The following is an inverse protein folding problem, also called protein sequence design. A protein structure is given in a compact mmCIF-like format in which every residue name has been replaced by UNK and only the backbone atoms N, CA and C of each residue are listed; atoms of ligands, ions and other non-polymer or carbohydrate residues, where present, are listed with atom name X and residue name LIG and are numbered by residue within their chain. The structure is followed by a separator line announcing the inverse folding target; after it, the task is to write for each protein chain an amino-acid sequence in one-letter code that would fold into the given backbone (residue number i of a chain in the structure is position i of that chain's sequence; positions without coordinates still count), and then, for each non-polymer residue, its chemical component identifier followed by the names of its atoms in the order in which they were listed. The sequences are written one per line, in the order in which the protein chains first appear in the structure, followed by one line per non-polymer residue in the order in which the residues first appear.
data_IF_844423861304
#
_entry.id   IF_844423861304
#
_cell.length_a   1.000
_cell.length_b   1.000
_cell.length_c   1.000
_cell.angle_alpha   90.00
_cell.angle_beta   90.00
_cell.angle_gamma   90.00
#
_symmetry.space_group_name_H-M   'P 1'
#
loop_
_entity.id
_entity.type
_entity.pdbx_description
1 polymer ?
#
# COMPACT_ATOMS: atom_id res chain seq x y z
N UNK A 1 20.05 14.80 5.10
CA UNK A 1 19.70 16.02 4.08
C UNK A 1 18.49 16.90 4.73
N UNK A 2 17.05 16.23 4.17
CA UNK A 2 15.90 16.85 4.61
C UNK A 2 15.61 17.65 5.90
N UNK A 3 16.01 16.94 7.28
CA UNK A 3 16.21 16.96 8.44
C UNK A 3 16.78 18.47 8.99
N UNK A 4 18.03 18.26 8.21
CA UNK A 4 18.96 19.63 8.15
C UNK A 4 18.23 20.72 7.42
N UNK A 5 18.25 20.51 6.41
CA UNK A 5 17.25 21.78 5.65
C UNK A 5 16.37 22.63 5.88
N UNK A 6 15.11 21.80 6.69
CA UNK A 6 14.21 22.35 7.26
C UNK A 6 14.47 22.80 8.41
N UNK A 7 14.99 22.28 9.69
CA UNK A 7 15.46 21.77 11.19
C UNK A 7 16.48 22.58 11.47
N UNK A 8 17.58 22.59 10.83
CA UNK A 8 18.75 23.30 11.15
C UNK A 8 19.78 22.38 12.16
N UNK A 9 20.30 22.83 12.90
CA UNK A 9 21.20 22.35 13.75
C UNK A 9 19.90 21.43 14.76
N UNK A 10 19.29 21.72 15.14
CA UNK A 10 17.90 21.04 15.66
C UNK A 10 17.77 19.48 15.53
N UNK A 11 17.51 19.22 14.02
CA UNK A 11 17.26 18.13 13.07
C UNK A 11 18.57 16.94 13.63
N UNK A 12 19.53 17.68 13.79
CA UNK A 12 21.38 16.83 13.93
C UNK A 12 21.31 16.54 15.23
N UNK A 13 21.02 17.01 16.18
CA UNK A 13 20.66 17.02 17.77
C UNK A 13 19.45 15.83 18.08
N UNK A 14 18.26 16.28 17.37
CA UNK A 14 17.17 14.83 16.99
C UNK A 14 17.73 13.81 16.76
N UNK A 15 18.62 13.89 15.57
CA UNK A 15 19.32 12.58 14.91
C UNK A 15 19.98 11.92 15.70
N UNK A 16 21.10 12.84 16.54
CA UNK A 16 21.49 12.25 17.94
C UNK A 16 21.38 11.97 19.06
N UNK A 17 19.94 12.47 19.49
CA UNK A 17 19.24 11.89 20.69
C UNK A 17 18.62 10.63 20.17
N UNK A 18 18.25 10.76 18.80
CA UNK A 18 17.40 9.53 18.57
C UNK A 18 18.10 8.15 18.53
N UNK A 19 19.08 8.40 17.45
CA UNK A 19 20.34 7.10 17.55
C UNK A 19 21.11 6.70 18.96
N UNK A 20 21.32 7.40 19.84
CA UNK A 20 21.04 7.28 21.24
C UNK A 20 20.19 7.24 22.19
N UNK A 21 19.02 7.23 22.07
CA UNK A 21 18.10 6.64 22.52
C UNK A 21 17.51 5.39 22.01
N UNK A 22 17.14 5.19 20.91
CA UNK A 22 16.83 4.23 20.22
C UNK A 22 17.26 3.11 19.87
N UNK A 23 19.09 3.51 19.26
CA UNK A 23 19.84 2.62 18.82
C UNK A 23 21.56 2.83 19.41
N UNK A 24 21.44 2.50 20.81
CA UNK A 24 22.53 2.55 21.46
C UNK A 24 24.08 1.95 20.56
N UNK A 25 25.01 2.37 20.39
CA UNK A 25 26.23 1.83 19.68
C UNK A 25 26.56 0.26 19.95
N UNK A 26 25.73 -0.36 20.88
CA UNK A 26 25.99 -1.62 20.78
C UNK A 26 24.04 -2.45 21.24
N UNK A 27 23.58 -2.14 20.84
CA UNK A 27 22.29 -2.84 19.97
C UNK A 27 21.98 -3.05 18.94
N UNK A 28 22.00 -4.19 18.62
CA UNK A 28 21.41 -4.77 17.57
C UNK A 28 20.44 -4.37 16.84
N UNK A 29 20.47 -3.92 15.28
CA UNK A 29 18.93 -3.07 15.07
C UNK A 29 18.04 -4.04 14.91
N UNK A 30 17.06 -4.42 15.74
CA UNK A 30 16.04 -5.12 15.93
C UNK A 30 14.50 -3.58 15.71
N UNK A 31 14.18 -3.91 14.58
CA UNK A 31 13.16 -2.37 14.70
C UNK A 31 12.51 -2.12 16.05
N UNK A 32 12.52 -1.12 16.43
CA UNK A 32 12.70 -1.04 18.16
C UNK A 32 10.88 -1.05 18.09
N UNK A 33 10.84 -1.54 19.32
CA UNK A 33 9.48 -1.96 20.02
C UNK A 33 9.05 -0.32 20.61
N UNK A 34 9.69 0.52 20.28
CA UNK A 34 9.68 2.05 20.65
C UNK A 34 9.02 2.88 19.51
N UNK A 35 9.11 2.19 18.19
CA UNK A 35 8.21 2.77 17.21
C UNK A 35 6.80 2.69 17.13
N UNK A 36 6.42 1.50 17.80
CA UNK A 36 4.98 0.93 18.30
C UNK A 36 4.05 2.07 18.71
N UNK A 37 4.45 2.40 20.10
CA UNK A 37 3.48 3.53 20.41
C UNK A 37 3.77 5.03 19.79
N UNK A 38 4.71 5.46 19.37
CA UNK A 38 4.87 6.34 18.30
C UNK A 38 3.59 6.17 17.22
N UNK A 39 3.24 5.44 16.38
CA UNK A 39 2.87 4.76 14.99
C UNK A 39 1.61 4.74 15.68
N UNK A 40 1.14 4.66 16.88
CA UNK A 40 -0.46 4.81 17.89
C UNK A 40 -0.75 5.99 18.05
N UNK A 41 -0.02 6.78 18.48
CA UNK A 41 -0.04 8.27 18.68
C UNK A 41 -0.50 8.88 17.14
N UNK A 42 0.58 8.56 16.66
CA UNK A 42 0.69 8.91 15.23
C UNK A 42 -0.68 8.51 14.22
N UNK A 43 -1.18 7.49 14.52
CA UNK A 43 -2.68 7.09 14.09
C UNK A 43 -3.97 7.86 14.88
N UNK A 44 -3.64 7.91 15.98
CA UNK A 44 -4.94 8.87 16.72
C UNK A 44 -4.82 10.43 16.05
N UNK A 45 -3.85 10.84 16.22
CA UNK A 45 -3.45 12.43 15.35
C UNK A 45 -4.36 12.66 13.94
N UNK A 46 -3.96 11.59 13.07
CA UNK A 46 -4.35 11.74 11.83
C UNK A 46 -6.27 11.18 11.90
N UNK A 47 -6.53 10.46 12.82
CA UNK A 47 -8.20 10.09 13.39
C UNK A 47 -8.26 11.50 13.57
N UNK A 48 -8.18 12.70 13.97
CA UNK A 48 -8.28 14.16 14.48
C UNK A 48 -8.67 14.05 15.87
N UNK A 49 -8.02 13.39 16.35
CA UNK A 49 -8.20 13.44 18.25
C UNK A 49 -7.57 14.64 18.30
N UNK A 50 -7.95 15.28 19.53
CA UNK A 50 -7.43 16.38 20.08
C UNK A 50 -6.37 16.47 20.71
N UNK A 51 -5.67 17.01 20.63
CA UNK A 51 -3.90 16.87 21.16
C UNK A 51 -3.95 16.61 22.74
N UNK A 52 -4.79 17.03 23.19
CA UNK A 52 -4.96 16.86 24.56
C UNK A 52 -5.55 15.61 25.42
N UNK A 53 -6.02 14.72 24.70
CA UNK A 53 -5.92 13.11 24.69
C UNK A 53 -4.96 12.49 23.93
N UNK A 54 -4.34 12.69 23.00
CA UNK A 54 -3.76 12.22 22.22
C UNK A 54 -2.37 12.02 23.39
N UNK A 55 -2.19 13.74 24.39
CA UNK A 55 -0.87 13.47 25.29
C UNK A 55 -1.50 12.53 26.63
N UNK A 56 -2.64 12.22 27.03
CA UNK A 56 -3.11 11.59 27.64
C UNK A 56 -2.39 10.12 27.91
N UNK A 57 -3.07 9.78 26.52
CA UNK A 57 -2.17 8.17 26.00
C UNK A 57 -0.83 8.01 26.13
N UNK A 58 -0.56 9.31 25.47
CA UNK A 58 1.12 9.14 25.83
C UNK A 58 1.52 8.82 27.09
N UNK A 59 0.81 8.96 28.41
CA UNK A 59 0.79 8.89 29.74
C UNK A 59 0.98 7.45 29.94
N UNK A 60 0.04 6.62 29.25
CA UNK A 60 -0.67 5.29 29.27
C UNK A 60 1.15 4.67 28.22
N UNK A 61 1.69 4.93 27.64
CA UNK A 61 2.58 4.33 26.65
C UNK A 61 3.61 4.34 27.64
N UNK A 62 4.00 5.19 28.68
CA UNK A 62 5.00 5.75 29.34
C UNK A 62 5.52 4.27 30.12
N UNK A 63 4.94 3.76 30.25
CA UNK A 63 5.27 2.07 30.88
C UNK A 63 6.22 1.15 30.08
N UNK A 64 5.81 1.62 28.62
CA UNK A 64 6.77 0.45 26.86
C UNK A 64 7.63 1.52 26.95
N UNK A 65 7.43 2.87 27.08
CA UNK A 65 8.74 3.75 26.83
C UNK A 65 10.36 3.38 28.45
N UNK A 66 9.39 2.80 29.49
CA UNK A 66 9.93 2.99 30.90
C UNK A 66 11.32 2.21 30.41
N UNK A 67 11.81 1.25 29.53
CA UNK A 67 12.84 1.15 29.01
C UNK A 67 14.39 2.12 29.02
N UNK A 68 13.67 3.22 28.81
CA UNK A 68 14.60 4.39 28.13
C UNK A 68 15.01 5.47 28.80
N UNK A 69 14.75 5.71 30.50
CA UNK A 69 15.01 6.75 31.34
C UNK A 69 14.38 7.88 30.89
N UNK A 70 13.92 8.28 29.46
CA UNK A 70 13.92 9.61 29.47
C UNK A 70 12.68 9.92 28.57
N UNK A 71 11.60 10.89 28.76
CA UNK A 71 10.60 11.24 28.63
C UNK A 71 10.85 11.93 27.17
N UNK A 72 10.37 11.65 26.05
CA UNK A 72 10.57 12.26 24.96
C UNK A 72 9.88 13.81 24.69
N UNK A 73 10.34 14.95 25.13
CA UNK A 73 9.77 16.19 24.75
C UNK A 73 8.74 16.36 23.68
N UNK A 74 7.44 17.08 23.95
CA UNK A 74 6.69 16.96 22.95
C UNK A 74 6.66 17.40 22.18
N UNK A 75 8.34 18.36 22.05
CA UNK A 75 8.42 18.97 20.28
C UNK A 75 8.95 17.60 19.66
N UNK A 76 9.77 16.61 20.19
CA UNK A 76 10.58 15.70 19.48
C UNK A 76 9.53 15.08 19.06
N UNK A 77 8.11 14.66 19.74
CA UNK A 77 7.00 14.02 19.66
C UNK A 77 6.56 14.31 18.37
N UNK A 78 5.99 15.81 18.18
CA UNK A 78 6.14 16.75 17.72
C UNK A 78 6.38 16.54 16.27
N UNK A 79 7.86 16.80 16.34
CA UNK A 79 8.57 16.63 14.95
C UNK A 79 8.66 15.40 14.24
N UNK A 80 8.57 14.81 15.23
CA UNK A 80 8.81 13.09 14.83
C UNK A 80 7.28 12.48 14.13
N UNK A 81 6.44 12.61 14.54
CA UNK A 81 5.29 13.01 13.77
C UNK A 81 5.21 13.02 11.97
N UNK A 82 5.64 14.42 12.76
CA UNK A 82 5.48 15.57 11.27
C UNK A 82 6.85 14.52 10.42
N UNK A 83 7.59 14.28 10.43
CA UNK A 83 9.06 13.11 9.98
C UNK A 83 8.57 12.02 9.64
N UNK A 84 7.70 11.44 10.15
CA UNK A 84 6.90 10.06 9.48
C UNK A 84 5.98 10.31 8.98
N UNK A 85 5.43 11.55 8.85
CA UNK A 85 4.30 11.74 7.90
C UNK A 85 4.47 12.42 6.47
N UNK A 86 6.34 13.10 6.25
CA UNK A 86 6.22 13.63 5.69
C UNK A 86 7.42 12.95 4.47
N UNK A 87 7.11 11.74 4.20
CA UNK A 87 7.37 11.21 3.07
C UNK A 87 5.98 12.39 2.02
N UNK A 88 7.04 12.80 1.18
CA UNK A 88 5.89 13.57 0.13
C UNK A 88 4.68 12.53 -0.42
N UNK A 89 3.65 13.32 -0.19
CA UNK A 89 2.58 12.77 -0.87
C UNK A 89 1.35 11.83 -0.58
N UNK A 90 1.66 11.58 0.91
CA UNK A 90 0.32 10.13 1.07
C UNK A 90 -0.67 10.58 2.11
N UNK A 91 -1.37 10.67 1.62
CA UNK A 91 -2.79 11.23 2.37
C UNK A 91 -3.67 9.39 2.91
N UNK A 92 -3.11 7.98 1.87
CA UNK A 92 -2.75 7.14 2.34
C UNK A 92 -1.74 6.51 3.55
N UNK A 93 -1.46 7.82 4.31
CA UNK A 93 -0.95 7.25 5.25
C UNK A 93 -1.74 6.87 6.99
N UNK A 94 -3.23 7.06 6.62
CA UNK A 94 -4.21 6.48 7.44
C UNK A 94 -4.08 4.86 7.86
N UNK A 95 -4.36 4.62 6.03
CA UNK A 95 -4.44 3.13 6.35
C UNK A 95 -3.30 2.50 6.19
N UNK A 96 -1.92 3.15 5.99
CA UNK A 96 -0.58 2.67 6.33
C UNK A 96 -0.17 2.66 7.27
N UNK A 97 -0.20 3.80 8.37
CA UNK A 97 -0.01 3.66 9.28
C UNK A 97 -0.74 2.99 10.52
N UNK A 98 -2.44 2.34 10.14
CA UNK A 98 -3.16 1.39 10.74
C UNK A 98 -2.48 0.08 10.58
N UNK A 99 -1.61 -0.47 9.01
CA UNK A 99 -1.21 -1.54 8.50
C UNK A 99 -0.06 -1.85 9.47
N UNK A 100 1.21 -0.27 9.58
CA UNK A 100 2.40 -0.46 10.14
C UNK A 100 1.91 -0.70 11.83
N UNK A 101 0.79 0.30 12.27
CA UNK A 101 0.99 0.07 13.90
C UNK A 101 0.24 -1.35 13.94
N UNK A 102 -0.49 -2.20 13.27
CA UNK A 102 -0.94 -3.12 13.74
C UNK A 102 0.30 -4.83 13.11
N UNK A 103 0.97 -4.31 12.60
CA UNK A 103 1.93 -5.33 11.75
C UNK A 103 2.78 -4.90 12.99
N UNK A 104 3.20 -4.17 13.72
CA UNK A 104 4.40 -3.93 15.08
C UNK A 104 3.62 -4.59 16.26
N UNK A 105 2.08 -4.03 16.31
CA UNK A 105 1.64 -4.78 17.50
C UNK A 105 1.78 -6.09 17.89
N UNK A 106 1.35 -6.90 16.30
CA UNK A 106 1.45 -7.90 15.94
C UNK A 106 2.81 -8.55 16.45
N UNK A 107 3.76 -8.12 16.38
CA UNK A 107 5.54 -8.73 16.62
C UNK A 107 5.22 -8.65 17.62
N UNK A 108 4.69 -7.67 18.46
CA UNK A 108 5.16 -7.10 20.47
C UNK A 108 4.54 -8.78 20.75
N UNK A 109 3.47 -8.68 20.57
CA UNK A 109 2.40 -9.80 21.10
C UNK A 109 2.58 -11.08 20.82
N UNK A 110 3.87 -11.29 19.01
CA UNK A 110 4.25 -12.73 19.41
C UNK A 110 5.60 -13.09 20.48
N UNK A 111 6.32 -11.45 20.64
CA UNK A 111 7.58 -11.28 21.46
C UNK A 111 6.69 -11.84 22.99
N UNK A 112 5.90 -11.69 23.21
CA UNK A 112 4.91 -12.04 24.49
C UNK A 112 4.84 -13.44 24.63
N UNK A 113 4.39 -13.98 23.70
CA UNK A 113 4.28 -15.43 23.60
C UNK A 113 5.52 -16.38 24.10
N UNK A 114 6.63 -15.76 23.38
CA UNK A 114 7.63 -16.07 23.08
C UNK A 114 8.65 -16.06 24.85
N UNK A 115 8.17 -15.03 25.54
CA UNK A 115 8.73 -14.45 27.19
C UNK A 115 7.36 -15.46 28.04
N UNK A 116 6.82 -16.46 27.38
CA UNK A 116 5.47 -17.03 28.26
C UNK A 116 4.58 -16.54 28.79
N UNK A 117 4.46 -15.26 28.29
CA UNK A 117 3.47 -13.90 28.71
C UNK A 117 2.10 -14.99 28.58
N UNK A 118 1.52 -15.09 29.93
CA UNK A 118 -0.52 -15.59 29.60
C UNK A 118 -1.44 -14.90 29.45
N UNK A 119 -1.85 -15.33 28.32
CA UNK A 119 -3.22 -14.64 27.31
C UNK A 119 -3.94 -13.79 27.67
N UNK A 120 -4.23 -13.96 28.80
CA UNK A 120 -5.19 -12.56 30.15
C UNK A 120 -4.08 -11.56 30.24
N UNK A 121 -3.13 -11.21 30.14
CA UNK A 121 -2.02 -10.25 30.36
C UNK A 121 -2.13 -9.66 29.36
N UNK A 122 -1.64 -10.40 28.03
CA UNK A 122 -1.64 -9.96 26.68
C UNK A 122 -3.14 -9.17 26.33
N UNK A 123 -4.32 -9.79 26.53
CA UNK A 123 -6.16 -9.43 26.75
C UNK A 123 -6.16 -7.55 27.56
N UNK A 124 -5.33 -8.17 28.77
CA UNK A 124 -5.43 -6.40 29.66
C UNK A 124 -4.78 -5.49 28.72
N UNK A 125 -3.77 -6.09 27.79
CA UNK A 125 -2.57 -4.72 27.33
C UNK A 125 -3.01 -4.58 26.12
N UNK A 126 -4.40 -5.41 25.52
CA UNK A 126 -4.93 -4.69 24.16
C UNK A 126 -5.77 -3.92 24.77
N UNK A 127 -6.68 -4.00 25.88
CA UNK A 127 -7.79 -3.39 26.17
C UNK A 127 -7.25 -2.11 26.95
N UNK A 128 -6.37 -1.94 27.76
CA UNK A 128 -5.94 -1.00 28.64
C UNK A 128 -5.28 0.32 27.95
N UNK A 129 -3.97 -0.28 27.39
CA UNK A 129 -3.36 0.50 26.57
C UNK A 129 -3.54 0.72 25.01
N UNK A 130 -3.93 -0.16 24.01
CA UNK A 130 -4.24 -0.16 23.23
C UNK A 130 -5.90 0.18 22.71
N UNK A 131 -6.41 0.34 23.71
CA UNK A 131 -8.06 0.19 23.20
C UNK A 131 -9.20 -0.55 22.36
N UNK A 132 -8.19 -1.62 22.19
CA UNK A 132 -9.13 -2.83 21.46
C UNK A 132 -9.76 -3.56 22.43
N UNK A 133 -11.27 -2.89 21.53
CA UNK A 133 -11.66 -3.49 23.26
C UNK A 133 -13.16 -3.99 22.60
N UNK A 134 -13.53 -4.19 21.24
CA UNK A 134 -14.42 -5.42 20.65
C UNK A 134 -14.25 -7.12 20.90
N UNK A 135 -14.56 -8.00 21.65
CA UNK A 135 -14.01 -8.97 21.54
C UNK A 135 -13.66 -10.29 20.05
N UNK A 136 -13.98 -9.47 19.31
CA UNK A 136 -14.05 -10.09 18.29
C UNK A 136 -12.44 -9.39 17.41
N UNK A 137 -12.41 -8.26 17.69
CA UNK A 137 -10.62 -7.71 17.56
C UNK A 137 -9.84 -8.33 18.18
N UNK A 138 -9.74 -8.46 19.88
CA UNK A 138 -9.40 -8.83 20.30
C UNK A 138 -8.69 -10.50 20.31
N UNK A 139 -9.38 -11.01 19.77
CA UNK A 139 -9.53 -12.45 19.09
C UNK A 139 -8.58 -12.36 18.12
N UNK A 140 -9.38 -11.82 17.12
CA UNK A 140 -8.40 -11.83 15.89
C UNK A 140 -6.51 -11.14 15.93
N UNK A 141 -6.70 -10.45 16.83
CA UNK A 141 -5.08 -9.98 16.96
C UNK A 141 -4.42 -11.00 17.48
N UNK A 142 -4.85 -11.69 18.67
CA UNK A 142 -4.23 -13.05 19.65
C UNK A 142 -4.39 -13.85 18.03
N UNK A 143 -5.15 -14.91 18.08
CA UNK A 143 -4.74 -15.68 16.13
C UNK A 143 -3.92 -15.49 15.32
N UNK A 144 -3.54 -13.95 15.04
CA UNK A 144 -2.72 -13.09 14.61
C UNK A 144 -1.37 -13.56 14.70
N UNK A 145 -1.43 -13.11 16.04
CA UNK A 145 0.14 -12.95 17.32
C UNK A 145 0.41 -14.52 17.35
N UNK A 146 -0.17 -15.51 17.63
CA UNK A 146 0.28 -17.09 17.61
C UNK A 146 0.38 -17.71 16.42
N UNK A 147 -0.06 -17.26 15.29
CA UNK A 147 0.33 -17.39 14.06
C UNK A 147 1.75 -17.12 13.73
N UNK A 148 1.99 -16.15 13.73
CA UNK A 148 3.21 -15.05 13.74
C UNK A 148 4.41 -15.55 15.00
N UNK A 149 4.07 -15.22 16.12
CA UNK A 149 5.02 -16.03 17.23
C UNK A 149 5.61 -17.69 16.60
N UNK A 150 4.58 -18.69 16.12
CA UNK A 150 4.62 -20.21 15.51
C UNK A 150 5.52 -19.72 14.43
N UNK A 151 5.44 -18.98 13.21
CA UNK A 151 6.15 -19.23 12.09
C UNK A 151 7.48 -18.56 12.72
N UNK A 152 7.38 -17.44 13.50
CA UNK A 152 9.15 -17.18 13.36
C UNK A 152 10.07 -17.61 14.65
N UNK A 153 9.03 -18.83 14.89
CA UNK A 153 10.49 -20.13 16.05
C UNK A 153 10.27 -21.15 14.61
N UNK A 154 9.40 -21.00 13.97
CA UNK A 154 9.83 -22.48 12.79
C UNK A 154 9.27 -21.40 11.61
N UNK A 155 9.62 -21.73 10.19
CA UNK A 155 8.92 -21.40 9.15
C UNK A 155 8.12 -22.22 8.77
N UNK A 156 8.34 -23.34 8.93
CA UNK A 156 7.14 -24.47 8.75
C UNK A 156 6.09 -25.11 9.37
N UNK A 157 5.93 -24.37 11.17
CA UNK A 157 5.13 -24.21 11.56
C UNK A 157 3.93 -23.83 11.60
N UNK A 158 2.42 -24.07 11.33
CA UNK A 158 1.29 -23.84 10.66
C UNK A 158 1.43 -23.48 9.31
N UNK A 159 1.81 -24.54 8.68
CA UNK A 159 1.91 -25.16 7.35
C UNK A 159 1.32 -26.77 7.49
N UNK A 160 0.18 -27.00 7.11
CA UNK A 160 -0.04 -28.53 7.13
C UNK A 160 0.99 -28.99 6.25
N UNK A 161 1.69 -30.28 6.64
CA UNK A 161 2.93 -30.98 5.49
C UNK A 161 1.93 -31.65 5.06
N UNK A 162 2.68 -31.31 3.75
CA UNK A 162 2.48 -31.62 2.30
C UNK A 162 3.08 -33.41 2.25
N UNK A 163 1.66 -33.91 1.67
CA UNK A 163 2.47 -35.62 1.53
C UNK A 163 3.34 -36.29 0.89
N UNK A 164 3.99 -35.12 0.40
CA UNK A 164 5.00 -35.52 -0.70
C UNK A 164 5.93 -34.68 -0.41
N UNK A 165 7.57 -34.43 -1.64
CA UNK A 165 8.26 -33.77 -1.57
C UNK A 165 7.83 -33.02 -2.72
N UNK A 166 7.70 -31.01 -2.50
CA UNK A 166 7.03 -30.20 -3.44
C UNK A 166 8.06 -30.33 -4.50
N UNK A 167 9.36 -29.83 -4.28
CA UNK A 167 10.44 -29.78 -5.67
C UNK A 167 10.51 -30.82 -6.40
N UNK A 168 10.55 -32.61 -5.94
CA UNK A 168 10.48 -33.53 -6.53
C UNK A 168 9.18 -33.56 -7.52
N UNK A 169 7.95 -33.26 -6.68
CA UNK A 169 6.55 -33.66 -7.41
C UNK A 169 6.47 -32.32 -8.76
N UNK A 170 6.61 -31.26 -8.55
CA UNK A 170 7.43 -29.89 -9.57
C UNK A 170 7.83 -30.80 -10.70
N UNK A 171 9.44 -31.26 -10.54
CA UNK A 171 10.32 -31.11 -11.35
C UNK A 171 9.14 -32.28 -12.15
N UNK A 172 8.76 -33.79 -11.51
CA UNK A 172 8.47 -34.84 -12.50
C UNK A 172 7.19 -34.39 -13.50
N UNK A 173 6.27 -33.09 -12.74
CA UNK A 173 5.39 -32.32 -13.64
C UNK A 173 6.02 -31.43 -14.68
N UNK A 174 7.25 -31.30 -14.68
CA UNK A 174 7.11 -30.50 -15.58
C UNK A 174 7.46 -28.92 -15.43
N UNK A 175 6.99 -28.44 -13.84
CA UNK A 175 6.70 -27.24 -13.53
C UNK A 175 7.74 -26.21 -12.86
N UNK A 176 9.06 -26.45 -12.86
CA UNK A 176 10.12 -26.23 -12.09
C UNK A 176 10.69 -24.56 -12.52
N UNK A 177 10.34 -24.82 -14.03
CA UNK A 177 10.70 -23.19 -14.76
C UNK A 177 9.59 -22.22 -13.90
N UNK A 178 8.04 -22.47 -14.56
CA UNK A 178 7.53 -21.82 -14.57
C UNK A 178 6.92 -21.29 -12.77
N UNK A 179 7.28 -22.35 -11.77
CA UNK A 179 7.19 -21.85 -10.85
C UNK A 179 8.60 -20.79 -10.07
N UNK A 180 9.79 -21.10 -10.73
CA UNK A 180 11.00 -20.11 -10.19
C UNK A 180 10.70 -18.63 -11.17
N UNK A 181 9.35 -18.81 -12.19
CA UNK A 181 9.13 -17.24 -12.83
C UNK A 181 7.95 -17.11 -11.59
N UNK A 182 7.38 -17.64 -11.11
CA UNK A 182 6.00 -17.53 -10.15
C UNK A 182 6.97 -16.73 -8.67
N UNK A 183 8.05 -17.26 -8.39
CA UNK A 183 8.97 -16.82 -6.87
C UNK A 183 9.22 -15.85 -7.52
N UNK A 184 9.59 -15.31 -8.20
CA UNK A 184 10.31 -13.66 -8.64
C UNK A 184 9.44 -12.64 -8.52
N UNK A 185 8.22 -13.03 -8.81
CA UNK A 185 6.62 -12.05 -8.51
C UNK A 185 6.88 -11.51 -7.07
N UNK A 186 7.61 -12.18 -5.83
CA UNK A 186 7.71 -12.37 -4.29
C UNK A 186 8.65 -11.49 -3.94
N UNK A 187 9.88 -10.85 -4.92
CA UNK A 187 10.74 -10.06 -4.63
C UNK A 187 11.81 -10.60 -3.49
N UNK A 188 12.23 -9.79 -3.24
CA UNK A 188 13.31 -9.82 -1.79
C UNK A 188 13.07 -10.63 -0.69
N UNK A 189 11.97 -11.19 -0.76
CA UNK A 189 11.42 -12.07 0.81
C UNK A 189 12.17 -13.08 0.54
N UNK A 190 12.76 -13.53 -0.23
CA UNK A 190 13.58 -14.84 -0.01
C UNK A 190 15.02 -14.44 0.90
N UNK A 191 15.41 -13.29 1.18
CA UNK A 191 16.20 -13.12 2.18
C UNK A 191 15.42 -13.01 4.02
N UNK A 192 14.19 -12.96 3.74
CA UNK A 192 13.56 -13.22 5.52
C UNK A 192 12.83 -14.44 5.63
N UNK A 193 14.17 -15.26 6.51
CA UNK A 193 13.95 -16.96 6.68
C UNK A 193 12.40 -17.43 7.35
N UNK A 194 11.77 -16.60 7.65
CA UNK A 194 10.15 -17.09 8.22
C UNK A 194 8.95 -17.02 7.32
N UNK A 195 9.45 -16.10 5.82
CA UNK A 195 8.50 -16.01 4.93
C UNK A 195 8.48 -17.08 3.87
N UNK A 196 9.98 -17.70 3.52
CA UNK A 196 11.01 -18.64 2.46
C UNK A 196 9.69 -19.67 2.10
N UNK A 197 8.83 -20.23 2.75
CA UNK A 197 8.00 -21.70 3.08
C UNK A 197 6.77 -21.13 2.26
N UNK A 198 6.51 -20.14 2.83
CA UNK A 198 5.41 -19.48 2.44
C UNK A 198 5.02 -19.11 1.26
N UNK A 199 6.41 -18.20 0.60
CA UNK A 199 6.21 -17.73 -0.69
C UNK A 199 6.66 -18.93 -1.34
N UNK A 200 7.72 -20.14 -1.14
CA UNK A 200 7.79 -21.38 -2.27
C UNK A 200 6.09 -21.56 -2.35
N UNK A 201 5.76 -21.86 -1.36
CA UNK A 201 4.24 -22.92 -1.74
C UNK A 201 2.85 -21.92 -2.13
N UNK A 202 3.31 -20.40 -2.11
CA UNK A 202 2.20 -19.74 -3.20
C UNK A 202 2.73 -19.49 -4.43
N UNK A 203 4.03 -19.40 -4.60
CA UNK A 203 4.98 -19.30 -5.81
C UNK A 203 4.11 -21.19 -6.99
N UNK A 204 4.02 -21.76 -5.55
CA UNK A 204 3.38 -23.06 -6.82
C UNK A 204 2.10 -23.21 -6.96
N UNK A 205 1.06 -22.23 -6.50
CA UNK A 205 0.08 -22.56 -6.89
C UNK A 205 0.14 -21.93 -8.04
N UNK A 206 0.67 -20.33 -8.05
CA UNK A 206 0.56 -19.06 -9.15
C UNK A 206 1.43 -20.13 -10.35
N UNK A 207 1.99 -21.18 -10.41
CA UNK A 207 3.34 -21.69 -11.28
C UNK A 207 1.87 -22.83 -11.84
N UNK A 208 1.13 -23.21 -10.99
CA UNK A 208 -0.08 -24.05 -11.28
C UNK A 208 -1.26 -23.40 -12.04
N UNK A 209 -1.62 -22.44 -11.34
CA UNK A 209 -2.62 -21.64 -11.68
C UNK A 209 -2.79 -21.56 -13.64
N UNK A 210 -1.38 -20.67 -13.49
CA UNK A 210 -1.10 -20.78 -15.17
C UNK A 210 -1.22 -21.89 -15.88
N UNK A 211 -0.53 -22.89 -15.51
CA UNK A 211 -0.62 -24.04 -16.07
C UNK A 211 -1.85 -24.34 -16.41
N UNK A 212 -2.45 -24.53 -15.38
CA UNK A 212 -4.31 -24.81 -15.49
C UNK A 212 -4.69 -24.34 -16.61
N UNK A 213 -4.56 -22.93 -16.52
CA UNK A 213 -5.46 -21.91 -17.98
C UNK A 213 -4.92 -22.01 -19.21
N UNK A 214 -3.49 -22.78 -19.46
CA UNK A 214 -2.81 -22.63 -20.60
C UNK A 214 -2.84 -24.24 -20.91
N UNK A 215 -3.34 -24.96 -19.98
CA UNK A 215 -3.18 -26.56 -20.65
C UNK A 215 -4.26 -27.10 -21.62
N UNK A 216 -3.85 -28.51 -22.19
CA UNK A 216 -5.21 -28.99 -23.14
C UNK A 216 -4.96 -30.74 -22.57
N UNK A 217 -4.60 -31.02 -21.94
CA UNK A 217 -4.91 -32.70 -21.69
C UNK A 217 -5.33 -32.32 -19.77
N UNK A 218 -6.62 -33.09 -20.32
CA UNK A 218 -7.35 -33.61 -18.74
C UNK A 218 -6.99 -34.20 -17.79
N UNK A 219 -6.01 -35.26 -17.96
CA UNK A 219 -5.74 -36.24 -17.32
C UNK A 219 -4.51 -35.05 -16.19
N UNK A 220 -4.13 -34.48 -16.57
CA UNK A 220 -2.36 -33.50 -16.03
C UNK A 220 -3.16 -32.38 -15.28
N UNK A 221 -4.56 -31.93 -15.94
CA UNK A 221 -5.28 -31.12 -15.36
C UNK A 221 -5.71 -31.29 -13.77
N UNK A 222 -6.15 -32.17 -14.14
CA UNK A 222 -7.13 -33.22 -12.75
C UNK A 222 -6.12 -33.58 -11.64
N UNK A 223 -4.49 -33.93 -11.92
CA UNK A 223 -3.33 -33.93 -10.99
C UNK A 223 -2.83 -32.38 -10.71
N UNK A 224 -2.63 -31.76 -11.55
CA UNK A 224 -2.56 -30.11 -10.79
C UNK A 224 -3.45 -29.66 -10.04
N UNK A 225 -4.66 -29.29 -10.14
CA UNK A 225 -6.30 -29.15 -9.28
C UNK A 225 -6.11 -29.74 -8.13
N UNK A 226 -5.96 -31.07 -8.18
CA UNK A 226 -5.37 -31.93 -6.74
C UNK A 226 -4.58 -31.09 -6.23
N UNK A 227 -2.85 -31.23 -6.36
CA UNK A 227 -1.70 -30.44 -5.64
C UNK A 227 -2.17 -29.23 -5.00
N UNK A 228 -3.05 -28.09 -6.57
CA UNK A 228 -3.18 -27.04 -5.69
C UNK A 228 -3.96 -27.03 -4.40
N UNK A 229 -4.86 -27.60 -4.68
CA UNK A 229 -5.76 -27.68 -3.61
C UNK A 229 -5.40 -28.21 -2.01
N UNK A 230 -4.40 -28.95 -2.46
CA UNK A 230 -3.38 -29.25 -1.03
C UNK A 230 -2.60 -28.65 -0.81
N UNK A 231 -1.57 -27.35 -1.75
CA UNK A 231 -1.09 -26.07 -1.89
C UNK A 231 -2.06 -25.47 -0.58
N UNK A 232 -3.20 -25.37 -1.15
CA UNK A 232 -4.01 -24.03 -0.45
C UNK A 232 -4.21 -24.36 0.96
N UNK A 233 -4.71 -25.82 0.85
CA UNK A 233 -5.06 -26.07 2.08
C UNK A 233 -4.07 -25.99 3.39
N UNK A 234 -2.86 -26.62 2.91
CA UNK A 234 -1.54 -26.24 3.36
C UNK A 234 -1.25 -24.98 4.30
N UNK A 235 -1.64 -23.73 3.42
CA UNK A 235 -1.60 -22.81 3.79
C UNK A 235 -2.64 -21.67 4.67
N UNK A 236 -3.82 -22.41 4.56
CA UNK A 236 -4.97 -21.75 5.30
C UNK A 236 -4.41 -20.85 6.92
N UNK A 237 -3.77 -22.24 7.70
CA UNK A 237 -3.27 -22.02 9.19
C UNK A 237 -2.39 -20.79 9.12
N UNK A 238 -1.44 -20.80 7.79
CA UNK A 238 0.00 -20.09 7.89
C UNK A 238 -0.46 -18.05 7.61
N UNK A 239 -1.21 -18.32 6.55
CA UNK A 239 -2.05 -16.75 6.03
C UNK A 239 -2.64 -16.31 6.84
N UNK A 240 -3.05 -17.34 7.87
CA UNK A 240 -4.39 -16.69 9.30
C UNK A 240 -2.93 -15.42 10.09
N UNK A 241 -1.68 -15.96 10.36
CA UNK A 241 -0.59 -14.96 10.82
C UNK A 241 -0.29 -14.12 10.03
N UNK A 242 -0.60 -13.82 8.98
CA UNK A 242 0.30 -12.88 7.77
C UNK A 242 0.23 -11.71 8.22
N UNK A 243 0.99 -10.79 9.17
CA UNK A 243 0.44 -9.73 9.12
C UNK A 243 -0.11 -8.62 8.29
N UNK A 244 -0.51 -7.03 8.01
CA UNK A 244 -1.16 -6.60 7.34
C UNK A 244 -0.08 -5.91 6.13
N UNK A 245 1.33 -5.29 6.73
CA UNK A 245 2.27 -5.18 6.54
C UNK A 245 3.21 -6.41 5.27
N UNK A 246 3.52 -7.87 5.77
CA UNK A 246 4.11 -8.68 5.41
C UNK A 246 2.79 -9.24 3.98
N UNK A 247 1.39 -9.05 3.99
CA UNK A 247 0.72 -9.56 3.46
C UNK A 247 0.47 -8.12 1.91
N UNK A 248 1.34 -6.83 2.07
CA UNK A 248 1.81 -6.19 0.61
C UNK A 248 2.87 -6.58 0.08
N UNK A 249 3.75 -7.00 0.98
CA UNK A 249 4.76 -7.78 0.06
C UNK A 249 4.79 -9.13 -0.48
N UNK A 250 3.55 -9.98 0.09
CA UNK A 250 3.55 -11.27 -0.41
C UNK A 250 2.30 -11.03 -1.23
N UNK A 251 2.06 -9.91 -2.19
CA UNK A 251 1.53 -9.75 -3.45
C UNK A 251 2.50 -10.06 -4.77
N UNK A 252 1.80 -10.86 -5.25
CA UNK A 252 2.40 -11.13 -6.42
C UNK A 252 2.77 -10.30 -7.41
N UNK A 253 3.63 -9.98 -7.88
CA UNK A 253 4.17 -8.37 -8.71
C UNK A 253 5.11 -9.06 -9.82
N UNK A 254 4.24 -7.90 -10.81
CA UNK A 254 4.97 -8.05 -12.29
C UNK A 254 6.52 -7.74 -12.62
N UNK A 255 7.70 -8.08 -12.51
CA UNK A 255 8.93 -7.97 -11.99
C UNK A 255 9.13 -6.60 -13.32
N UNK A 256 8.60 -6.83 -14.59
CA UNK A 256 9.04 -5.92 -15.23
C UNK A 256 8.39 -4.58 -15.26
N UNK A 257 7.05 -4.58 -14.81
CA UNK A 257 6.17 -3.32 -13.99
C UNK A 257 7.39 -2.61 -12.98
N UNK A 258 7.63 -3.54 -11.73
CA UNK A 258 8.28 -2.98 -10.71
C UNK A 258 9.77 -2.47 -11.56
N UNK A 259 10.65 -2.93 -12.14
CA UNK A 259 11.76 -2.44 -12.68
C UNK A 259 11.42 -1.28 -13.26
N UNK A 260 10.50 -0.89 -14.37
CA UNK A 260 9.87 0.33 -15.17
C UNK A 260 9.83 1.35 -13.92
N UNK A 261 9.12 1.28 -13.05
CA UNK A 261 8.22 1.69 -11.71
C UNK A 261 9.65 2.59 -11.25
N UNK A 262 10.62 1.59 -10.97
CA UNK A 262 11.81 2.09 -10.30
C UNK A 262 12.97 2.49 -10.91
N UNK A 263 13.00 2.28 -12.53
CA UNK A 263 13.37 3.39 -13.21
C UNK A 263 13.03 4.55 -13.41
N UNK A 264 11.32 4.70 -13.86
CA UNK A 264 10.89 6.28 -13.74
C UNK A 264 11.01 7.12 -12.51
N UNK A 265 10.82 6.50 -11.13
CA UNK A 265 11.43 7.22 -9.65
C UNK A 265 12.46 7.46 -9.79
N UNK A 266 13.35 7.48 -10.38
CA UNK A 266 14.93 7.54 -10.15
C UNK A 266 15.44 8.63 -11.26
N UNK A 267 14.38 8.85 -12.80
CA UNK A 267 14.55 9.98 -13.52
C UNK A 267 13.30 10.67 -12.97
N UNK A 268 12.43 10.68 -11.85
CA UNK A 268 11.15 11.90 -11.83
C UNK A 268 10.92 12.37 -12.27
N UNK A 269 10.18 11.61 -13.90
CA UNK A 269 9.61 11.64 -14.70
C UNK A 269 8.33 12.02 -15.01
N UNK A 270 7.39 12.05 -13.71
CA UNK A 270 6.49 12.88 -13.13
C UNK A 270 6.07 13.29 -11.98
N UNK A 271 7.35 13.93 -11.58
CA UNK A 271 7.20 14.80 -10.00
C UNK A 271 6.66 16.42 -10.87
N UNK A 272 4.79 16.36 -10.99
CA UNK A 272 4.43 17.11 -11.21
C UNK A 272 4.07 17.74 -9.90
N UNK A 273 3.67 17.75 -8.71
CA UNK A 273 3.72 18.28 -7.57
C UNK A 273 3.41 17.22 -6.65
N UNK A 274 3.18 17.94 -5.25
CA UNK A 274 2.74 16.98 -3.65
C UNK A 274 0.97 17.33 -3.60
N UNK A 275 0.71 16.06 -3.03
CA UNK A 275 -0.95 15.91 -2.65
C UNK A 275 -1.23 17.17 -1.84
N UNK A 276 -1.92 17.54 -1.98
CA UNK A 276 -2.91 19.58 -1.01
C UNK A 276 -2.90 19.02 0.46
N UNK A 277 -2.35 18.39 1.10
CA UNK A 277 -2.73 18.12 2.62
C UNK A 277 -1.80 17.98 4.18
N UNK A 278 -0.49 18.10 3.00
CA UNK A 278 0.78 17.48 3.92
C UNK A 278 1.72 19.18 3.82
N UNK A 279 2.10 19.68 4.05
CA UNK A 279 2.70 21.15 3.48
C UNK A 279 4.43 20.27 3.39
N UNK A 280 5.56 21.13 2.52
CA UNK A 280 5.55 22.19 1.55
C UNK A 280 5.40 21.79 0.22
N UNK A 281 4.55 21.59 -0.65
CA UNK A 281 4.50 21.38 -1.81
C UNK A 281 3.33 22.10 -2.82
N UNK A 282 2.67 23.69 -2.22
CA UNK A 282 2.22 24.33 -2.30
C UNK A 282 2.15 24.75 -3.46
N UNK A 283 3.16 24.60 -4.50
CA UNK A 283 3.92 25.63 -5.19
C UNK A 283 2.97 25.67 -6.52
N UNK A 284 2.64 24.27 -6.98
CA UNK A 284 1.33 24.03 -8.40
C UNK A 284 -0.36 24.14 -7.41
N UNK A 285 -0.56 23.43 -6.70
CA UNK A 285 -1.69 23.45 -6.15
C UNK A 285 -2.72 24.59 -6.54
N UNK A 286 -2.74 25.87 -7.10
CA UNK A 286 -2.98 27.22 -7.58
C UNK A 286 -3.25 26.70 -9.09
N UNK A 287 -2.65 26.46 -9.47
CA UNK A 287 -2.33 26.15 -11.09
C UNK A 287 -3.66 24.57 -11.04
N UNK A 288 -3.14 24.36 -10.69
CA UNK A 288 -4.31 22.74 -10.66
C UNK A 288 -5.71 23.13 -10.58
N UNK A 289 -5.96 23.77 -9.20
CA UNK A 289 -7.25 24.16 -9.14
C UNK A 289 -7.68 25.31 -9.96
N UNK A 290 -6.87 25.94 -10.38
CA UNK A 290 -6.89 27.24 -11.31
C UNK A 290 -7.36 26.11 -12.80
N UNK A 291 -6.74 25.08 -12.97
CA UNK A 291 -7.01 24.42 -14.55
C UNK A 291 -8.07 23.49 -14.10
N UNK A 292 -8.43 23.03 -13.04
CA UNK A 292 -9.77 22.45 -12.59
C UNK A 292 -10.98 23.52 -13.05
N UNK A 293 -10.75 24.50 -11.89
CA UNK A 293 -11.85 25.28 -11.88
C UNK A 293 -12.30 26.18 -13.37
N UNK A 294 -11.63 26.30 -14.08
CA UNK A 294 -11.26 26.68 -15.60
C UNK A 294 -12.11 25.54 -16.48
N UNK A 295 -12.00 24.47 -16.11
CA UNK A 295 -12.40 23.34 -17.11
C UNK A 295 -13.88 23.04 -16.33
N UNK A 296 -14.85 23.93 -16.55
CA UNK A 296 -16.16 23.23 -16.14
C UNK A 296 -17.04 22.68 -17.24
N UNK A 297 -18.21 21.17 -17.07
CA UNK A 297 -19.01 20.39 -17.53
C UNK A 297 -20.04 20.90 -17.68
N UNK A 298 -20.42 21.73 -18.89
CA UNK A 298 -21.51 22.01 -18.87
C UNK A 298 -22.68 20.74 -19.28
N UNK A 299 -23.01 20.34 -17.53
CA UNK A 299 -24.64 19.38 -17.55
C UNK A 299 -23.98 18.58 -16.80
N UNK A 300 -24.83 18.97 -15.62
CA UNK A 300 -25.30 17.41 -14.99
C UNK A 300 -24.74 17.93 -12.96
N UNK A 301 -25.28 17.16 -11.99
CA UNK A 301 -24.79 17.48 -10.75
C UNK A 301 -23.87 17.67 -10.61
N UNK A 302 -21.97 17.25 -10.85
CA UNK A 302 -20.97 16.98 -10.86
C UNK A 302 -20.48 18.20 -11.95
N UNK A 303 -20.12 19.15 -11.64
CA UNK A 303 -19.61 20.51 -12.66
C UNK A 303 -18.46 20.34 -13.18
N UNK A 304 -17.49 19.74 -12.71
CA UNK A 304 -16.50 19.75 -13.21
C UNK A 304 -15.61 18.69 -12.65
N UNK A 305 -14.63 17.75 -13.38
CA UNK A 305 -14.14 16.71 -12.60
C UNK A 305 -12.58 16.45 -13.51
N UNK A 306 -11.62 16.89 -12.94
CA UNK A 306 -10.29 16.03 -13.48
C UNK A 306 -9.84 15.14 -12.58
N UNK A 307 -8.61 14.40 -13.51
CA UNK A 307 -7.22 13.77 -12.84
C UNK A 307 -6.20 14.44 -12.86
N UNK A 308 -5.12 14.11 -11.77
CA UNK A 308 -3.84 14.89 -11.62
C UNK A 308 -2.79 13.50 -11.82
N UNK A 309 -1.36 13.43 -11.81
CA UNK A 309 -1.12 12.87 -11.80
C UNK A 309 0.27 13.59 -10.29
N UNK A 310 0.23 13.27 -9.57
CA UNK A 310 1.13 13.45 -8.26
C UNK A 310 2.03 12.36 -7.64
N UNK A 311 3.32 12.83 -7.59
CA UNK A 311 4.19 12.26 -7.24
C UNK A 311 4.16 10.64 -7.65
N UNK A 312 3.59 10.58 -9.33
CA UNK A 312 3.03 9.92 -9.75
C UNK A 312 2.29 8.86 -9.93
N UNK A 313 1.67 9.32 -8.67
CA UNK A 313 -0.36 8.63 -8.04
C UNK A 313 -1.13 9.23 -8.97
N UNK A 314 -1.88 8.97 -9.15
CA UNK A 314 -3.41 9.14 -9.78
C UNK A 314 -4.32 10.21 -8.71
N UNK A 315 -4.55 11.30 -9.04
CA UNK A 315 -5.22 11.59 -8.03
C UNK A 315 -6.40 12.51 -8.69
N UNK A 316 -7.84 12.62 -8.00
CA UNK A 316 -9.08 13.17 -8.83
C UNK A 316 -9.45 14.12 -7.99
N UNK A 317 -10.51 15.00 -8.82
CA UNK A 317 -11.00 16.18 -7.83
C UNK A 317 -11.98 16.03 -8.73
N UNK A 318 -13.58 16.65 -8.32
CA UNK A 318 -14.68 16.30 -8.45
C UNK A 318 -15.22 17.66 -7.89
N UNK A 319 -16.07 18.60 -8.21
CA UNK A 319 -16.48 19.49 -8.32
C UNK A 319 -18.34 19.31 -8.48
N UNK A 320 -18.81 19.64 -7.66
CA UNK A 320 -20.09 19.39 -7.26
C UNK A 320 -20.81 20.95 -6.81
N UNK A 321 -21.96 21.29 -7.05
CA UNK A 321 -23.09 22.50 -6.42
C UNK A 321 -23.06 21.91 -5.18
N UNK A 322 -23.56 22.98 -3.91
CA UNK A 322 -24.09 22.75 -2.95
C UNK A 322 -25.52 22.27 -2.58
N UNK A 323 -26.42 22.38 -3.64
CA UNK A 323 -27.76 21.86 -4.38
C UNK A 323 -27.37 20.77 -4.55
N UNK A 324 -26.44 19.65 -4.71
CA UNK A 324 -26.24 18.00 -5.38
C UNK A 324 -26.77 17.42 -4.07
N UNK A 325 -27.06 16.37 -4.81
CA UNK A 325 -27.65 15.06 -3.78
C UNK A 325 -26.94 14.58 -2.80
N UNK A 326 -27.14 14.69 -1.31
CA UNK A 326 -26.10 13.72 -0.76
C UNK A 326 -25.51 12.23 -1.18
N UNK A 327 -26.08 11.45 -1.95
CA UNK A 327 -25.37 10.44 -3.08
C UNK A 327 -24.57 10.43 -3.26
N UNK A 328 -23.69 12.24 -4.05
CA UNK A 328 -22.90 12.08 -4.51
C UNK A 328 -21.21 12.12 -3.81
N UNK A 329 -21.56 11.68 -2.42
CA UNK A 329 -20.31 11.28 -1.66
C UNK A 329 -20.35 10.61 -1.05
N UNK A 330 -21.05 9.43 -1.96
CA UNK A 330 -21.34 7.74 -2.08
C UNK A 330 -20.26 7.40 -3.33
N UNK A 331 -18.96 7.12 -3.23
CA UNK A 331 -18.38 7.26 -4.60
C UNK A 331 -17.46 5.86 -4.58
N UNK A 332 -17.57 5.26 -5.55
CA UNK A 332 -17.26 3.83 -5.79
C UNK A 332 -15.67 3.88 -6.76
N UNK A 333 -14.97 2.96 -7.06
CA UNK A 333 -14.18 2.54 -8.22
C UNK A 333 -14.82 1.82 -9.03
N UNK A 334 -15.75 1.71 -9.89
CA UNK A 334 -15.83 0.43 -10.69
C UNK A 334 -14.12 -0.21 -11.50
N UNK A 335 -14.18 -0.91 -12.19
CA UNK A 335 -13.40 -1.69 -12.42
C UNK A 335 -12.78 -1.05 -13.89
N UNK A 336 -11.49 -1.24 -13.86
CA UNK A 336 -10.79 -0.36 -14.86
C UNK A 336 -11.41 -1.17 -16.02
N UNK A 337 -11.94 -0.04 -17.25
CA UNK A 337 -12.05 -0.19 -18.68
C UNK A 337 -10.76 -0.29 -19.95
N UNK A 338 -10.68 -1.27 -20.48
CA UNK A 338 -10.00 -1.07 -21.81
C UNK A 338 -10.83 -0.38 -22.83
N UNK A 339 -10.83 0.72 -23.23
CA UNK A 339 -11.67 1.68 -24.35
C UNK A 339 -11.27 0.50 -25.76
N UNK A 340 -9.84 0.32 -25.66
CA UNK A 340 -9.25 -0.22 -26.70
C UNK A 340 -7.76 -0.63 -26.95
N UNK A 341 -6.88 -0.91 -27.69
CA UNK A 341 -5.27 -1.45 -26.90
C UNK A 341 -4.94 -0.57 -26.43
N UNK A 342 -5.05 0.71 -27.03
CA UNK A 342 -3.85 1.79 -26.52
C UNK A 342 -4.61 2.96 -25.16
N UNK A 343 -6.03 2.62 -24.85
CA UNK A 343 -6.73 3.29 -23.80
C UNK A 343 -7.21 2.81 -22.97
N UNK A 344 -7.00 2.77 -21.32
CA UNK A 344 -7.20 2.57 -20.64
C UNK A 344 -8.47 3.55 -19.88
N UNK A 345 -9.05 3.42 -19.38
CA UNK A 345 -10.25 4.35 -18.52
C UNK A 345 -10.93 4.06 -17.30
N UNK A 346 -10.68 4.88 -16.31
CA UNK A 346 -10.69 4.75 -14.80
C UNK A 346 -12.51 5.09 -14.30
N UNK A 347 -12.98 4.66 -14.04
CA UNK A 347 -14.56 4.85 -13.93
C UNK A 347 -15.19 5.01 -12.31
N UNK A 348 -15.61 6.21 -11.78
CA UNK A 348 -16.18 6.53 -10.77
C UNK A 348 -17.72 6.30 -11.16
N UNK A 349 -18.49 5.29 -10.33
CA UNK A 349 -19.64 5.91 -9.73
C UNK A 349 -20.11 5.97 -8.23
N UNK A 350 -20.88 7.12 -8.67
CA UNK A 350 -21.84 8.35 -7.58
C UNK A 350 -23.30 6.75 -6.76
N UNK A 351 -23.34 7.36 -6.02
CA UNK A 351 -24.61 6.46 -4.92
C UNK A 351 -25.81 6.78 -6.01
N UNK A 352 -25.78 8.04 -6.89
CA UNK A 352 -27.24 8.43 -7.83
C UNK A 352 -27.35 7.48 -8.76
N UNK A 353 -25.87 7.15 -8.92
CA UNK A 353 -25.72 6.49 -10.15
C UNK A 353 -25.17 7.61 -11.42
N UNK A 354 -25.04 8.10 -11.27
CA UNK A 354 -23.84 9.08 -11.87
C UNK A 354 -22.49 8.83 -12.01
N UNK A 355 -21.77 8.57 -13.59
CA UNK A 355 -20.75 7.75 -13.72
C UNK A 355 -20.25 9.18 -14.00
N UNK A 356 -18.66 9.31 -14.35
CA UNK A 356 -17.27 9.91 -14.59
C UNK A 356 -15.82 8.97 -14.85
N UNK A 357 -15.93 9.13 -16.11
CA UNK A 357 -14.67 8.31 -16.98
C UNK A 357 -13.17 9.19 -16.50
N UNK A 358 -11.88 8.61 -16.96
CA UNK A 358 -10.93 9.31 -17.14
C UNK A 358 -10.12 8.65 -17.48
N UNK A 359 -9.59 8.93 -19.03
CA UNK A 359 -8.93 8.09 -19.80
C UNK A 359 -7.08 8.54 -19.46
N UNK A 360 -6.71 6.99 -19.36
CA UNK A 360 -5.36 6.98 -19.82
C UNK A 360 -4.89 6.86 -21.40
N UNK A 361 -3.82 7.57 -21.93
CA UNK A 361 -3.53 7.55 -23.19
C UNK A 361 -2.25 6.98 -23.44
N UNK A 362 -1.86 5.38 -23.51
CA UNK A 362 -1.12 4.83 -23.21
C UNK A 362 0.18 4.71 -24.18
N UNK A 363 -0.12 5.91 -25.27
CA UNK A 363 1.07 6.34 -26.36
C UNK A 363 1.33 7.30 -25.87
N UNK A 364 0.88 7.88 -25.16
CA UNK A 364 1.61 9.12 -24.35
C UNK A 364 2.57 8.72 -23.12
N UNK A 365 3.64 8.81 -23.10
CA UNK A 365 4.79 8.18 -21.99
C UNK A 365 4.33 8.53 -20.76
N UNK A 366 3.72 10.26 -20.19
CA UNK A 366 3.92 10.09 -18.77
C UNK A 366 2.20 9.33 -18.32
N UNK A 367 1.08 9.54 -19.22
CA UNK A 367 -0.41 8.67 -19.01
C UNK A 367 0.37 7.24 -18.81
N UNK A 368 1.14 6.49 -19.92
CA UNK A 368 1.39 5.04 -19.45
C UNK A 368 2.21 4.92 -18.50
N UNK A 369 3.36 5.48 -18.06
CA UNK A 369 4.02 5.84 -16.60
C UNK A 369 2.54 5.79 -15.44
N UNK A 370 1.88 6.73 -15.64
CA UNK A 370 0.69 7.07 -14.81
C UNK A 370 -0.20 5.79 -14.56
N UNK A 371 -0.25 5.34 -15.59
CA UNK A 371 -1.46 3.89 -15.76
C UNK A 371 -0.52 2.50 -15.05
N UNK A 372 0.74 2.75 -15.17
CA UNK A 372 1.58 1.66 -14.37
C UNK A 372 1.60 2.04 -12.80
N UNK A 373 1.61 3.25 -12.12
CA UNK A 373 1.74 3.28 -11.10
C UNK A 373 0.58 3.31 -10.31
N UNK A 374 -0.58 3.55 -10.90
CA UNK A 374 -2.09 3.35 -11.02
C UNK A 374 -2.15 1.66 -10.77
N UNK A 375 -1.41 0.70 -11.04
CA UNK A 375 -1.73 -0.77 -11.02
C UNK A 375 -0.72 -0.82 -9.77
N UNK A 376 0.23 -0.21 -8.86
CA UNK A 376 0.62 -0.44 -7.89
C UNK A 376 0.26 0.60 -6.48
N UNK A 377 -0.76 1.41 -7.36
CA UNK A 377 -1.47 2.46 -5.97
C UNK A 377 -2.34 1.60 -5.26
N UNK A 378 -2.50 1.79 -4.23
CA UNK A 378 -3.21 0.97 -2.98
C UNK A 378 -4.63 1.68 -3.02
N UNK A 379 -5.00 2.75 -3.40
CA UNK A 379 -6.16 3.68 -3.27
C UNK A 379 -6.24 5.17 -4.57
N UNK A 380 -6.68 5.31 -4.61
CA UNK A 380 -7.15 6.52 -5.43
C UNK A 380 -7.84 7.67 -4.46
N UNK A 381 -7.05 8.65 -4.65
CA UNK A 381 -7.56 9.83 -3.56
C UNK A 381 -8.62 10.38 -4.56
N UNK A 382 -9.61 10.39 -3.64
CA UNK A 382 -10.51 11.55 -4.75
C UNK A 382 -10.77 12.79 -3.44
N UNK A 383 -10.85 13.87 -3.82
CA UNK A 383 -11.23 15.20 -3.11
C UNK A 383 -12.43 15.62 -4.10
N UNK A 384 -13.29 15.96 -3.12
CA UNK A 384 -14.92 16.69 -3.53
C UNK A 384 -14.87 18.28 -3.18
N UNK A 385 -14.58 19.04 -4.14
CA UNK A 385 -15.35 20.29 -3.56
C UNK A 385 -16.53 21.08 -4.32
N UNK A 386 -16.75 21.56 -3.17
CA UNK A 386 -18.68 21.77 -3.35
C UNK A 386 -18.39 23.66 -3.69
N UNK A 387 -19.37 24.04 -4.69
CA UNK A 387 -19.20 25.60 -5.02
C UNK A 387 -20.80 25.79 -4.31
N UNK A 388 -20.48 26.74 -2.82
CA UNK A 388 -21.65 27.88 -2.36
C UNK A 388 -22.65 28.27 -2.81
N UNK A 389 -23.92 28.52 -2.45
CA UNK A 389 -24.81 29.37 -2.97
C UNK A 389 -24.61 30.49 -3.40
N UNK A 390 -23.29 31.10 -2.73
CA UNK A 390 -22.55 32.09 -3.21
C UNK A 390 -21.63 31.91 -3.94
N UNK A 391 -21.62 30.95 -4.93
CA UNK A 391 -20.77 30.84 -6.03
C UNK A 391 -19.27 30.64 -5.67
N UNK A 392 -18.94 30.19 -4.27
CA UNK A 392 -17.49 30.23 -3.84
C UNK A 392 -16.77 28.78 -4.00
N UNK A 393 -16.22 28.16 -4.18
CA UNK A 393 -15.49 27.08 -4.02
C UNK A 393 -15.12 26.63 -2.68
N UNK A 394 -15.28 25.67 -2.43
CA UNK A 394 -14.80 25.30 -0.59
C UNK A 394 -14.52 23.64 -0.56
N UNK A 395 -13.91 22.88 -0.17
CA UNK A 395 -13.48 22.21 0.12
C UNK A 395 -14.60 21.29 1.06
N UNK A 396 -14.78 19.74 0.23
CA UNK A 396 -16.09 19.50 0.80
C UNK A 396 -15.45 18.43 1.62
N UNK A 397 -15.25 17.54 0.86
CA UNK A 397 -14.59 15.98 1.56
C UNK A 397 -13.35 15.40 0.93
N UNK A 398 -12.83 14.54 1.41
CA UNK A 398 -11.57 13.32 0.64
C UNK A 398 -11.92 12.38 1.19
N UNK A 399 -12.12 11.29 0.13
CA UNK A 399 -12.23 9.56 0.03
C UNK A 399 -11.33 9.10 -0.58
N UNK A 400 -10.84 7.82 0.16
CA UNK A 400 -9.63 6.86 -0.47
C UNK A 400 -10.35 6.10 -1.28
N UNK A 401 -9.95 5.88 -2.35
CA UNK A 401 -11.36 4.52 -3.43
C UNK A 401 -9.94 3.52 -3.63
N UNK A 402 -10.50 2.46 -3.24
CA UNK A 402 -9.72 0.67 -2.87
C UNK A 402 -10.25 -0.15 -3.94
N UNK A 403 -9.37 -0.40 -5.21
CA UNK A 403 -9.38 -0.73 -5.96
C UNK A 403 -8.91 -1.91 -6.02
N UNK A 404 -10.54 -3.34 -6.23
CA UNK A 404 -10.31 -4.63 -5.98
C UNK A 404 -9.08 -5.27 -6.12
N UNK A 405 -8.63 -6.32 -5.74
CA UNK A 405 -7.65 -7.35 -6.14
C UNK A 405 -7.67 -7.99 -7.76
N UNK A 406 -9.26 -8.37 -8.14
CA UNK A 406 -9.28 -9.08 -9.49
C UNK A 406 -9.30 -7.62 -10.11
N UNK A 407 -9.42 -6.33 -10.12
CA UNK A 407 -9.55 -4.93 -10.88
C UNK A 407 -8.34 -4.91 -11.21
N UNK A 408 -7.67 -4.79 -9.94
CA UNK A 408 -6.03 -4.54 -9.96
C UNK A 408 -5.24 -5.70 -11.23
N UNK A 409 -5.82 -6.73 -10.72
CA UNK A 409 -4.95 -8.23 -11.58
C UNK A 409 -5.05 -8.04 -13.00
N UNK A 410 -6.53 -7.09 -13.19
CA UNK A 410 -6.91 -7.34 -14.78
C UNK A 410 -6.08 -6.00 -15.57
N UNK A 411 -5.52 -4.77 -14.79
CA UNK A 411 -5.06 -3.53 -14.83
C UNK A 411 -3.40 -4.18 -15.29
N UNK A 412 -3.18 -4.86 -14.53
CA UNK A 412 -1.56 -5.40 -14.58
C UNK A 412 -1.59 -5.98 -15.47
N UNK A 413 -2.15 -7.09 -16.11
CA UNK A 413 -2.25 -8.19 -17.62
C UNK A 413 -2.77 -7.66 -18.44
N UNK A 414 -3.34 -6.01 -18.62
CA UNK A 414 -3.57 -5.39 -19.64
C UNK A 414 -2.56 -4.43 -20.21
N UNK A 415 -1.86 -4.14 -18.92
CA UNK A 415 -0.96 -3.31 -19.16
C UNK A 415 0.32 -3.83 -19.27
N UNK A 416 0.55 -5.49 -19.52
CA UNK A 416 1.56 -6.41 -19.73
C UNK A 416 1.41 -6.57 -21.05
N UNK A 417 -0.07 -6.84 -21.59
CA UNK A 417 -0.16 -7.33 -23.12
C UNK A 417 0.25 -6.03 -23.85
N UNK A 418 -0.31 -4.57 -23.48
CA UNK A 418 -0.01 -3.69 -24.36
C UNK A 418 1.68 -3.39 -24.54
N UNK A 419 2.41 -3.51 -23.50
CA UNK A 419 3.89 -3.35 -23.43
C UNK A 419 4.81 -4.24 -24.24
N UNK A 420 4.17 -5.63 -23.78
CA UNK A 420 4.52 -6.70 -24.82
C UNK A 420 3.92 -6.94 -26.46
N UNK A 421 2.38 -6.00 -27.23
CA UNK A 421 2.09 -6.30 -28.43
C UNK A 421 2.76 -4.77 -29.13
N UNK A 422 3.32 -3.62 -28.16
CA UNK A 422 3.75 -2.21 -28.42
C UNK A 422 5.20 -2.36 -28.52
N UNK A 423 5.91 -2.58 -27.78
CA UNK A 423 7.42 -3.00 -27.71
C UNK A 423 8.28 -4.34 -27.89
N UNK A 424 7.63 -5.07 -27.59
CA UNK A 424 8.05 -6.34 -27.49
C UNK A 424 8.19 -6.40 -25.69
N UNK A 425 9.30 -7.86 -25.22
CA UNK A 425 9.75 -8.17 -24.34
C UNK A 425 11.14 -7.86 -23.72
N UNK A 426 11.51 -6.64 -24.18
CA UNK A 426 12.80 -6.09 -24.45
C UNK A 426 12.66 -4.64 -23.64
N UNK A 427 13.12 -4.97 -21.75
CA UNK A 427 12.91 -3.63 -21.10
C UNK A 427 13.53 -2.66 -21.78
N UNK A 428 14.91 -2.67 -22.18
CA UNK A 428 15.95 -1.91 -22.57
C UNK A 428 14.96 -0.98 -23.32
N UNK A 429 14.48 -1.35 -24.54
CA UNK A 429 13.82 -0.84 -25.72
C UNK A 429 12.38 0.03 -25.21
N UNK A 430 11.80 -0.63 -24.09
CA UNK A 430 10.54 -0.40 -23.61
C UNK A 430 10.77 1.34 -23.22
N UNK A 431 11.82 0.96 -22.05
CA UNK A 431 12.51 2.58 -21.51
C UNK A 431 12.45 3.37 -22.51
N UNK A 432 13.14 3.16 -23.85
CA UNK A 432 13.49 3.91 -24.94
C UNK A 432 12.39 5.10 -25.35
N UNK A 433 11.43 3.52 -25.61
CA UNK A 433 10.24 4.29 -26.25
C UNK A 433 9.63 5.40 -25.52
N UNK A 434 9.36 4.78 -24.02
CA UNK A 434 8.93 6.10 -22.64
C UNK A 434 9.03 6.93 -23.09
N UNK A 435 10.62 6.88 -22.75
CA UNK A 435 11.35 8.61 -22.81
C UNK A 435 11.18 9.37 -24.16
N UNK A 436 11.39 8.45 -25.54
CA UNK A 436 11.09 9.47 -26.66
C UNK A 436 9.53 9.81 -26.66
N UNK A 437 8.24 9.09 -26.05
CA UNK A 437 7.09 9.62 -26.24
C UNK A 437 7.21 11.30 -25.40
N UNK A 438 7.74 10.65 -24.12
CA UNK A 438 7.05 12.08 -22.79
C UNK A 438 8.67 13.33 -23.37
N UNK A 439 9.70 13.04 -23.91
CA UNK A 439 10.27 14.19 -25.04
C UNK A 439 9.57 14.85 -25.73
N UNK A 440 8.80 13.92 -26.84
CA UNK A 440 8.16 14.69 -27.49
C UNK A 440 7.06 15.73 -27.04
N UNK A 441 6.44 15.10 -25.99
CA UNK A 441 5.19 15.82 -25.36
C UNK A 441 5.88 17.36 -24.74
N UNK A 442 6.81 17.77 -24.26
CA UNK A 442 7.66 18.54 -23.84
C UNK A 442 7.90 19.44 -25.07
N UNK A 443 8.29 19.19 -26.39
CA UNK A 443 8.59 19.97 -27.51
C UNK A 443 7.16 20.44 -27.87
N UNK A 444 5.73 20.36 -27.56
CA UNK A 444 4.60 21.00 -28.04
C UNK A 444 4.49 21.82 -26.89
#
# INVERSE_FOLDING_TARGET
MYLHENFGDVGEQIRQNFTQTLFPPHAEPILPEQVLPISFIHMKLLAGEELGFVLQRIGKLTALFNALGAKPEIGILYLMLTSLTSRRGKLSSMVKAQSAFFSLLLRRLASMYDDGVGENVIRKELSDVWEIQTEQAVNAALECARGLWRRSNDPNIGLHPLQMNLDSWLDDNGLTEKVAEARKMYGDVEEDSHLSELVRRLAAIEGLENSIETGSEIERMTTWERMQAELMRSLDSAMAGVTPWESEILRPASPLLISLLAWAAKLQLLDEGETPTAYPGRERLPDWLKYFLSNMDDGGDVLSSDRFIVGGETYIVIGVDASASPELLSVVLDSPKWADLTRLVLNLRFGDGTRKSFSFDLENGRDLLAAMYLSRQDDVRLDIIVRGTDNNWRFGASSYLVMSQEHRADLVQGLLSFLEKQFGSDESRIRLEILKSIKRENDK
#
